data_IF_687242872192
#
_entry.id   IF_687242872192
#
_cell.length_a   1.000
_cell.length_b   1.000
_cell.length_c   1.000
_cell.angle_alpha   90.00
_cell.angle_beta   90.00
_cell.angle_gamma   90.00
#
_symmetry.space_group_name_H-M   'P 1'
#
loop_
_entity.id
_entity.type
_entity.pdbx_description
1 polymer ?
#
# COMPACT_ATOMS: atom_id res chain seq x y z
N UNK A 1 -4.18 10.22 -6.92
CA UNK A 1 -5.48 10.77 -6.27
C UNK A 1 -4.90 11.60 -5.24
N UNK A 2 -5.88 12.76 -4.83
CA UNK A 2 -5.30 13.95 -4.20
C UNK A 2 -3.62 14.78 -4.93
N UNK A 3 -2.98 14.35 -4.37
CA UNK A 3 -1.90 14.88 -4.96
C UNK A 3 -0.77 14.36 -6.13
N UNK A 4 -1.28 12.78 -6.58
CA UNK A 4 -0.89 12.64 -7.32
C UNK A 4 0.81 12.48 -7.58
N UNK A 5 1.30 11.94 -6.28
CA UNK A 5 2.53 11.33 -6.42
C UNK A 5 3.13 10.43 -5.81
N UNK A 6 2.13 9.41 -5.64
CA UNK A 6 2.38 8.06 -5.47
C UNK A 6 3.43 7.41 -5.91
N UNK A 7 3.89 7.11 -7.16
CA UNK A 7 4.98 6.58 -7.79
C UNK A 7 6.48 7.07 -7.55
N UNK A 8 6.50 8.70 -6.97
CA UNK A 8 7.50 9.44 -6.96
C UNK A 8 7.59 9.33 -4.94
N UNK A 9 6.79 8.61 -4.08
CA UNK A 9 6.50 9.15 -2.91
C UNK A 9 6.87 7.57 -2.21
N UNK A 10 6.10 6.55 -3.02
CA UNK A 10 6.06 5.12 -2.52
C UNK A 10 8.23 4.48 -2.51
N UNK A 11 8.70 4.45 -3.35
CA UNK A 11 10.17 4.19 -3.24
C UNK A 11 10.75 5.36 -1.71
N UNK A 12 10.67 6.12 -1.77
CA UNK A 12 11.34 7.35 -0.91
C UNK A 12 11.23 6.65 0.77
N UNK A 13 9.55 6.49 0.56
CA UNK A 13 8.83 6.14 1.70
C UNK A 13 9.60 5.06 2.36
N UNK A 14 9.50 3.55 1.29
CA UNK A 14 10.02 2.60 1.51
C UNK A 14 11.55 2.52 2.11
N UNK A 15 12.63 3.53 1.44
CA UNK A 15 13.80 3.75 1.61
C UNK A 15 14.02 4.42 3.13
N UNK A 16 13.46 5.26 3.11
CA UNK A 16 13.66 6.13 4.65
C UNK A 16 13.27 5.77 5.44
N UNK A 17 11.90 4.11 5.74
CA UNK A 17 11.62 3.90 6.47
C UNK A 17 12.29 2.90 6.70
N UNK A 18 12.29 1.53 5.99
CA UNK A 18 13.36 0.38 5.85
C UNK A 18 14.91 0.42 6.16
N UNK A 19 15.36 1.04 5.11
CA UNK A 19 17.21 0.99 4.84
C UNK A 19 17.58 2.05 5.80
N UNK A 20 17.22 3.53 5.87
CA UNK A 20 17.62 4.78 6.65
C UNK A 20 17.49 4.86 7.92
N UNK A 21 16.09 4.23 7.85
CA UNK A 21 15.43 4.43 9.15
C UNK A 21 15.34 5.95 9.63
N UNK A 22 15.10 6.90 9.01
CA UNK A 22 14.82 8.35 9.24
C UNK A 22 13.73 8.41 9.72
N UNK A 23 12.84 7.77 9.02
CA UNK A 23 11.49 8.47 9.74
C UNK A 23 10.94 7.91 11.11
N UNK A 24 11.09 8.53 11.83
CA UNK A 24 10.15 8.76 13.29
C UNK A 24 9.09 9.39 13.59
N UNK A 25 9.05 10.47 12.99
CA UNK A 25 7.73 11.08 13.33
C UNK A 25 7.01 11.48 12.24
N UNK A 26 5.82 12.33 12.58
CA UNK A 26 4.79 13.03 11.17
C UNK A 26 5.32 13.84 10.61
N UNK A 27 6.52 14.73 11.01
CA UNK A 27 7.27 15.93 10.67
C UNK A 27 8.08 14.88 9.36
N UNK A 28 9.32 13.81 9.86
CA UNK A 28 9.61 12.91 8.97
C UNK A 28 9.13 12.70 7.68
N UNK A 29 7.64 12.41 7.74
CA UNK A 29 6.94 11.71 6.35
C UNK A 29 6.34 13.04 5.94
N UNK A 30 5.97 14.18 5.85
CA UNK A 30 6.38 15.00 5.75
C UNK A 30 6.87 15.62 4.67
N UNK A 31 8.26 15.41 5.20
CA UNK A 31 9.39 15.90 4.83
C UNK A 31 9.93 14.84 3.54
N UNK A 32 9.74 13.59 3.77
CA UNK A 32 9.81 13.02 2.00
C UNK A 32 8.78 13.12 1.24
N UNK A 33 7.63 13.79 1.46
CA UNK A 33 6.87 14.03 0.29
C UNK A 33 7.11 15.94 -0.09
N UNK A 34 7.67 16.71 0.39
CA UNK A 34 8.79 17.69 0.34
C UNK A 34 9.78 17.36 -0.78
N UNK A 35 10.68 16.21 -0.33
CA UNK A 35 11.68 15.91 -0.99
C UNK A 35 10.76 15.31 -2.38
N UNK A 36 10.13 15.08 -2.56
CA UNK A 36 9.22 14.56 -4.02
C UNK A 36 8.95 15.80 -4.80
N UNK A 37 8.93 17.09 -4.18
CA UNK A 37 8.18 17.91 -5.27
C UNK A 37 6.85 18.45 -4.54
N UNK A 38 6.68 17.89 -3.42
CA UNK A 38 5.20 18.50 -3.25
C UNK A 38 5.45 19.62 -2.49
N UNK A 39 4.57 20.96 -2.21
CA UNK A 39 4.64 21.94 -1.69
C UNK A 39 4.22 21.54 -0.09
N UNK A 40 4.79 22.53 1.12
CA UNK A 40 4.35 22.34 2.08
C UNK A 40 3.16 22.71 2.26
N UNK A 41 2.45 23.28 1.68
CA UNK A 41 0.77 24.22 1.98
C UNK A 41 0.27 22.88 1.53
N UNK A 42 0.37 22.56 0.10
CA UNK A 42 -0.56 21.43 -0.30
C UNK A 42 -0.11 19.89 0.37
N UNK A 43 0.65 19.72 1.06
CA UNK A 43 0.68 18.77 2.02
C UNK A 43 0.13 18.70 3.16
N UNK A 44 -0.09 19.75 3.72
CA UNK A 44 -0.66 20.35 4.94
C UNK A 44 -2.16 20.45 4.56
N UNK A 45 -2.58 21.13 3.58
CA UNK A 45 -3.98 20.62 3.17
C UNK A 45 -4.57 19.56 3.12
N UNK A 46 -3.74 18.95 2.00
CA UNK A 46 -4.29 17.23 2.04
C UNK A 46 -4.12 16.47 3.29
N UNK A 47 -2.94 16.84 4.41
CA UNK A 47 -3.21 16.11 6.03
C UNK A 47 -4.53 16.01 6.30
N UNK A 48 -4.84 17.80 6.53
CA UNK A 48 -6.02 17.99 7.20
C UNK A 48 -7.33 17.84 6.43
N UNK A 49 -7.58 17.54 5.03
CA UNK A 49 -8.66 17.59 4.34
C UNK A 49 -9.77 16.05 4.39
N UNK A 50 -10.74 16.69 4.37
CA UNK A 50 -12.17 15.63 4.54
C UNK A 50 -11.49 13.91 3.53
N UNK A 51 -11.49 14.36 2.80
CA UNK A 51 -10.81 13.79 1.67
C UNK A 51 -10.12 12.34 2.46
N UNK A 52 -8.88 12.86 2.76
CA UNK A 52 -7.45 12.29 3.17
C UNK A 52 -8.12 11.29 4.59
N UNK A 53 -8.95 12.10 5.50
CA UNK A 53 -9.31 11.40 6.73
C UNK A 53 -10.28 10.07 6.58
N UNK A 54 -11.55 10.18 5.04
CA UNK A 54 -12.03 9.22 5.00
C UNK A 54 -11.60 8.17 4.30
N UNK A 55 -10.71 8.81 3.89
CA UNK A 55 -9.80 7.46 3.37
C UNK A 55 -8.93 6.45 3.97
N UNK A 56 -8.43 7.43 4.72
CA UNK A 56 -7.93 6.83 5.94
C UNK A 56 -8.76 5.82 6.59
N UNK A 57 -10.22 5.97 7.33
CA UNK A 57 -11.02 5.55 7.58
C UNK A 57 -11.53 4.31 7.54
N UNK A 58 -11.58 4.48 5.89
CA UNK A 58 -11.70 3.23 4.84
C UNK A 58 -11.11 2.19 4.57
N UNK A 59 -9.62 2.48 4.78
CA UNK A 59 -8.50 1.41 4.68
C UNK A 59 -8.24 0.67 6.01
N UNK A 60 -8.75 1.41 7.22
CA UNK A 60 -9.07 0.68 8.55
C UNK A 60 -9.96 -0.10 8.72
N UNK A 61 -11.60 0.43 8.22
CA UNK A 61 -12.46 -0.78 8.10
C UNK A 61 -12.09 -1.70 7.03
N UNK A 62 -11.84 -1.39 5.85
CA UNK A 62 -11.63 -2.80 4.98
C UNK A 62 -10.24 -3.91 5.43
N UNK A 63 -9.16 -3.22 6.65
CA UNK A 63 -8.60 -4.20 7.30
C UNK A 63 -9.51 -4.94 8.31
N UNK A 64 -10.13 -4.74 9.16
CA UNK A 64 -10.87 -5.17 9.93
C UNK A 64 -12.25 -6.14 9.22
N UNK A 65 -12.69 -5.50 8.01
CA UNK A 65 -13.78 -6.62 7.42
C UNK A 65 -12.98 -7.89 6.94
N UNK A 66 -11.79 -7.56 7.20
CA UNK A 66 -10.96 -9.05 6.89
C UNK A 66 -10.16 -9.60 7.64
N UNK A 67 -10.31 -9.19 8.68
CA UNK A 67 -9.19 -9.61 9.87
C UNK A 67 -8.01 -9.71 9.60
N UNK A 68 -7.12 -8.42 9.02
CA UNK A 68 -5.89 -8.86 8.48
C UNK A 68 -5.50 -8.63 10.28
N UNK A 69 -4.20 -9.70 9.70
CA UNK A 69 -3.02 -9.87 10.72
C UNK A 69 -1.91 -9.71 9.91
N UNK A 70 -1.69 -9.72 8.75
CA UNK A 70 -0.30 -9.34 8.53
C UNK A 70 -0.08 -9.44 6.98
N UNK A 71 0.89 -8.58 6.33
CA UNK A 71 1.25 -7.81 5.20
C UNK A 71 2.58 -8.62 4.71
N UNK A 72 2.49 -8.91 3.32
CA UNK A 72 1.77 -8.44 2.18
C UNK A 72 0.60 -9.29 2.31
N UNK A 73 -0.69 -9.01 2.06
CA UNK A 73 -1.97 -9.27 1.98
C UNK A 73 -2.62 -8.65 0.35
N UNK A 74 -3.53 -9.96 -0.31
CA UNK A 74 -4.01 -9.79 -1.18
C UNK A 74 -5.88 -10.23 -1.52
N UNK A 75 -6.80 -9.49 -1.44
CA UNK A 75 -8.13 -10.31 -1.32
C UNK A 75 -8.94 -9.97 -2.29
N UNK A 76 -9.60 -10.82 -3.54
CA UNK A 76 -10.28 -10.29 -4.35
C UNK A 76 -11.28 -10.84 -4.61
N UNK A 77 -12.19 -9.81 -4.35
CA UNK A 77 -13.46 -9.96 -4.60
C UNK A 77 -14.18 -9.82 -2.89
N UNK A 78 -13.60 -9.69 -2.23
CA UNK A 78 -13.79 -9.19 -0.58
C UNK A 78 -13.73 -10.73 -0.28
N UNK A 79 -13.94 -12.13 -1.33
CA UNK A 79 -14.14 -13.38 -0.75
C UNK A 79 -12.54 -14.43 -0.67
N UNK A 80 -11.94 -14.23 -1.14
CA UNK A 80 -10.84 -14.69 -1.56
C UNK A 80 -9.66 -14.33 -0.80
N UNK A 81 -8.64 -15.21 -0.32
CA UNK A 81 -7.50 -14.18 0.35
C UNK A 81 -6.60 -15.17 -0.65
N UNK A 82 -5.46 -14.47 -1.03
CA UNK A 82 -4.11 -15.17 -1.63
C UNK A 82 -3.21 -16.12 -0.68
N UNK A 83 -2.80 -17.37 -0.41
CA UNK A 83 -1.84 -17.90 0.18
C UNK A 83 -1.17 -18.25 -0.38
N UNK A 84 0.11 -17.15 -0.59
CA UNK A 84 1.79 -17.60 -1.34
C UNK A 84 2.22 -18.23 -1.08
N UNK A 85 2.55 -19.10 0.22
CA UNK A 85 3.13 -20.37 1.08
C UNK A 85 2.50 -21.30 0.03
N UNK A 86 1.16 -21.76 -0.52
CA UNK A 86 0.50 -22.43 -1.45
C UNK A 86 0.96 -22.57 -2.98
N UNK A 87 1.57 -21.33 -2.77
CA UNK A 87 1.86 -21.06 -4.84
C UNK A 87 3.10 -21.86 -5.11
N UNK A 88 3.20 -22.18 -6.42
CA UNK A 88 4.84 -22.61 -6.37
C UNK A 88 5.54 -21.66 -7.07
N UNK A 89 7.01 -22.39 -6.18
CA UNK A 89 8.26 -21.25 -5.77
C UNK A 89 9.15 -21.44 -5.86
N UNK A 90 9.31 -22.30 -6.96
CA UNK A 90 10.80 -22.93 -7.31
C UNK A 90 11.79 -21.89 -7.49
N UNK A 91 11.32 -20.53 -8.33
CA UNK A 91 11.91 -19.45 -8.58
C UNK A 91 11.24 -18.28 -8.31
N UNK A 92 11.96 -17.07 -8.38
CA UNK A 92 10.70 -15.89 -8.64
C UNK A 92 10.16 -15.66 -9.46
N UNK A 93 10.27 -16.31 -11.01
CA UNK A 93 9.47 -15.82 -11.72
C UNK A 93 8.47 -16.98 -11.87
N UNK A 94 8.28 -18.12 -11.56
CA UNK A 94 7.56 -19.04 -11.17
C UNK A 94 6.65 -18.47 -10.27
N UNK A 95 7.17 -18.03 -9.09
CA UNK A 95 6.46 -17.45 -8.14
C UNK A 95 5.47 -16.68 -8.60
N UNK A 96 6.08 -15.35 -9.19
CA UNK A 96 5.08 -14.19 -9.43
C UNK A 96 4.41 -14.58 -10.84
N UNK A 97 4.74 -15.50 -11.85
CA UNK A 97 3.67 -16.06 -12.34
C UNK A 97 2.51 -17.21 -11.91
N UNK A 98 2.59 -17.74 -10.51
CA UNK A 98 1.70 -18.66 -10.06
C UNK A 98 0.75 -18.00 -9.04
N UNK A 99 1.29 -16.54 -8.62
CA UNK A 99 0.72 -15.65 -8.32
C UNK A 99 -0.35 -14.80 -9.14
N UNK A 100 0.27 -14.22 -9.94
CA UNK A 100 -0.50 -13.65 -10.93
C UNK A 100 -1.67 -14.38 -11.42
N UNK A 101 -1.86 -15.70 -11.89
CA UNK A 101 -2.62 -16.47 -12.80
C UNK A 101 -3.31 -16.92 -11.72
N UNK A 102 -3.13 -17.26 -10.40
CA UNK A 102 -4.02 -17.33 -9.00
C UNK A 102 -4.96 -15.70 -8.80
N UNK A 103 -4.36 -14.85 -9.29
CA UNK A 103 -5.43 -14.00 -9.01
C UNK A 103 -6.21 -13.75 -10.12
N UNK A 104 -6.03 -14.08 -11.14
CA UNK A 104 -6.70 -13.84 -12.60
C UNK A 104 -7.71 -14.82 -12.30
N UNK A 105 -7.30 -16.06 -12.08
CA UNK A 105 -8.70 -17.36 -12.04
C UNK A 105 -9.61 -16.62 -11.01
N UNK A 106 -9.15 -16.16 -9.96
CA UNK A 106 -10.43 -15.74 -8.85
C UNK A 106 -11.21 -14.42 -8.87
N UNK A 107 -10.48 -13.95 -10.18
CA UNK A 107 -11.30 -12.37 -10.44
C UNK A 107 -12.96 -12.96 -11.17
N UNK A 108 -12.30 -14.05 -12.26
CA UNK A 108 -13.59 -14.50 -12.87
C UNK A 108 -14.20 -15.70 -12.00
N UNK A 109 -13.96 -16.05 -10.75
CA UNK A 109 -14.94 -16.60 -10.13
C UNK A 109 -15.72 -15.94 -8.90
N UNK A 110 -15.93 -14.40 -9.17
CA UNK A 110 -17.02 -14.18 -8.32
C UNK A 110 -18.54 -13.81 -8.87
#
# INVERSE_FOLDING_TARGET
MLLNVQDKVKPLLFDAVQKKQTVKTADDIRNVFISAGVSASDYDAAWNSFAVKSLTAKQQEMAKAVDLTGVPAIFINGKYMINPKGLKSDDLNSFVKSYADTVRYLITKS
#
